data_IF_813752975476
#
_entry.id   IF_813752975476
#
_cell.length_a   1.000
_cell.length_b   1.000
_cell.length_c   1.000
_cell.angle_alpha   90.00
_cell.angle_beta   90.00
_cell.angle_gamma   90.00
#
_symmetry.space_group_name_H-M   'P 1'
#
loop_
_entity.id
_entity.type
_entity.pdbx_description
1 polymer ?
#
# COMPACT_ATOMS: atom_id res chain seq x y z
N UNK A 1 -10.49 -85.68 149.95
CA UNK A 1 -11.19 -86.99 150.51
C UNK A 1 -12.13 -86.57 150.68
N UNK A 2 -12.88 -87.92 150.53
CA UNK A 2 -14.70 -88.23 151.26
C UNK A 2 -14.59 -88.25 152.66
N UNK A 3 -15.41 -88.10 153.99
CA UNK A 3 -15.99 -88.97 154.60
C UNK A 3 -15.28 -88.82 156.31
N UNK A 4 -16.38 -88.71 156.98
CA UNK A 4 -16.39 -88.57 158.46
C UNK A 4 -16.62 -86.67 158.75
N UNK A 5 -17.77 -86.14 159.41
CA UNK A 5 -18.82 -86.81 160.48
C UNK A 5 -18.38 -86.11 161.88
N UNK A 6 -19.31 -85.10 161.68
CA UNK A 6 -20.03 -85.02 163.21
C UNK A 6 -18.96 -84.81 164.73
N UNK A 7 -19.17 -83.53 165.20
CA UNK A 7 -19.43 -82.78 166.71
C UNK A 7 -18.52 -83.57 167.35
N UNK A 8 -17.76 -82.11 168.08
CA UNK A 8 -17.00 -81.39 169.40
C UNK A 8 -16.90 -82.94 170.79
N UNK A 9 -16.09 -82.22 171.79
CA UNK A 9 -14.93 -81.97 171.68
C UNK A 9 -14.34 -82.70 173.26
N UNK A 10 -12.95 -83.11 172.21
CA UNK A 10 -11.86 -83.63 173.75
C UNK A 10 -11.07 -84.81 173.09
N UNK A 11 -9.90 -83.90 172.93
CA UNK A 11 -8.79 -84.51 172.57
C UNK A 11 -8.14 -84.36 171.29
N UNK A 12 -7.08 -83.40 171.13
CA UNK A 12 -6.51 -82.96 169.88
C UNK A 12 -4.50 -83.59 170.09
N UNK A 13 -4.49 -83.98 169.17
CA UNK A 13 -2.96 -84.12 168.76
C UNK A 13 -2.66 -83.82 167.49
N UNK A 14 -1.32 -82.70 167.80
CA UNK A 14 -0.80 -82.24 167.05
C UNK A 14 -0.37 -82.30 165.10
N UNK A 15 -0.59 -83.34 165.01
CA UNK A 15 0.05 -84.24 163.86
C UNK A 15 -0.95 -83.97 162.91
N UNK A 16 -2.19 -83.42 162.77
CA UNK A 16 -3.59 -83.40 162.27
C UNK A 16 -3.69 -82.30 162.14
N UNK A 17 -3.47 -81.37 162.84
CA UNK A 17 -3.21 -79.78 162.26
C UNK A 17 -2.09 -79.38 161.70
N UNK A 18 -1.17 -80.18 162.14
CA UNK A 18 0.39 -80.04 161.11
C UNK A 18 -0.16 -80.01 159.68
N UNK A 19 -0.88 -81.77 159.33
CA UNK A 19 -1.46 -82.43 158.31
C UNK A 19 -1.94 -81.07 157.26
N UNK A 20 -3.05 -80.45 157.78
CA UNK A 20 -3.81 -79.64 157.50
C UNK A 20 -2.82 -78.25 157.14
N UNK A 21 -2.12 -77.46 157.76
CA UNK A 21 -1.69 -76.55 157.42
C UNK A 21 -0.54 -76.76 156.59
N UNK A 22 -0.01 -78.23 156.45
CA UNK A 22 1.24 -77.95 155.01
C UNK A 22 0.36 -77.96 153.41
N UNK A 23 -1.17 -79.06 154.14
CA UNK A 23 -1.74 -78.86 153.07
C UNK A 23 -2.20 -77.59 152.46
N UNK A 24 -2.94 -76.69 153.15
CA UNK A 24 -3.47 -75.27 153.30
C UNK A 24 -2.02 -74.41 152.53
N UNK A 25 -0.86 -74.46 152.89
CA UNK A 25 0.38 -73.91 152.18
C UNK A 25 0.55 -74.51 151.22
N UNK A 26 1.00 -75.60 150.85
CA UNK A 26 0.90 -76.64 149.44
C UNK A 26 -0.25 -76.04 148.22
N UNK A 27 -1.40 -75.85 148.85
CA UNK A 27 -2.73 -75.47 148.21
C UNK A 27 -2.65 -73.72 147.91
N UNK A 28 -1.90 -73.34 148.77
CA UNK A 28 -1.91 -71.32 148.41
C UNK A 28 -0.27 -71.52 147.83
N UNK A 29 0.53 -71.82 148.10
CA UNK A 29 1.78 -72.43 147.09
C UNK A 29 1.66 -72.25 145.41
N UNK A 30 0.41 -73.61 145.39
CA UNK A 30 0.29 -73.96 144.05
C UNK A 30 -0.93 -72.90 143.93
N UNK A 31 -1.80 -72.24 144.16
CA UNK A 31 -3.00 -70.93 144.04
C UNK A 31 -1.89 -69.73 143.62
N UNK A 32 -0.59 -69.82 144.08
CA UNK A 32 0.17 -68.58 143.98
C UNK A 32 0.82 -68.58 142.99
N UNK A 33 1.50 -69.72 142.31
CA UNK A 33 2.27 -70.69 141.15
C UNK A 33 1.35 -70.50 139.87
N UNK A 34 0.11 -70.85 140.55
CA UNK A 34 -1.02 -70.84 138.89
C UNK A 34 -1.58 -69.43 138.86
N UNK A 35 -1.51 -68.25 139.58
CA UNK A 35 -1.52 -66.72 139.60
C UNK A 35 -0.31 -66.29 138.66
N UNK A 36 0.76 -66.69 139.19
CA UNK A 36 2.08 -66.41 139.13
C UNK A 36 2.21 -66.92 136.96
N UNK A 37 1.90 -67.98 136.87
CA UNK A 37 1.79 -68.91 135.58
C UNK A 37 0.89 -67.83 134.52
N UNK A 38 -0.71 -67.37 135.21
CA UNK A 38 -1.22 -66.76 134.61
C UNK A 38 -1.43 -65.41 134.34
N UNK A 39 -0.50 -64.81 134.86
CA UNK A 39 -0.19 -63.44 134.62
C UNK A 39 1.26 -63.16 133.79
N UNK A 40 2.03 -64.59 133.15
CA UNK A 40 3.30 -64.28 132.51
C UNK A 40 2.53 -65.06 131.47
N UNK A 41 1.29 -66.00 131.37
CA UNK A 41 0.64 -66.25 130.16
C UNK A 41 -0.24 -65.17 129.69
N UNK A 42 -0.88 -64.18 130.58
CA UNK A 42 -1.56 -62.75 130.23
C UNK A 42 -0.67 -61.50 129.73
N UNK A 43 0.99 -61.77 130.36
CA UNK A 43 1.61 -60.62 129.49
C UNK A 43 1.93 -61.14 128.48
N UNK A 44 2.87 -62.22 128.52
CA UNK A 44 2.80 -62.76 127.26
C UNK A 44 1.97 -63.09 126.04
N UNK A 45 0.37 -63.31 126.07
CA UNK A 45 -0.42 -63.09 125.16
C UNK A 45 -0.78 -61.63 124.93
N UNK A 46 -0.81 -60.59 125.71
CA UNK A 46 -0.91 -59.15 125.52
C UNK A 46 0.07 -58.80 124.66
N UNK A 47 1.18 -59.36 124.68
CA UNK A 47 2.86 -58.88 124.01
C UNK A 47 2.50 -58.99 122.72
N UNK A 48 2.36 -60.50 122.59
CA UNK A 48 2.04 -61.24 121.49
C UNK A 48 0.69 -60.50 120.73
N UNK A 49 -0.15 -60.55 121.60
CA UNK A 49 -1.75 -59.52 120.48
C UNK A 49 -1.03 -58.07 120.63
N UNK A 50 0.00 -57.24 120.64
CA UNK A 50 0.58 -56.08 120.15
C UNK A 50 1.34 -56.43 119.43
N UNK A 51 2.49 -57.23 119.67
CA UNK A 51 3.36 -57.84 118.54
C UNK A 51 2.76 -58.32 116.79
N UNK A 52 1.78 -58.64 116.83
CA UNK A 52 0.26 -58.88 116.22
C UNK A 52 -0.34 -57.51 115.60
N UNK A 53 -0.30 -56.82 116.43
CA UNK A 53 -0.78 -55.65 115.87
C UNK A 53 0.23 -54.82 115.29
N UNK A 54 1.39 -54.67 115.79
CA UNK A 54 2.36 -54.18 115.32
C UNK A 54 2.46 -54.54 114.18
N UNK A 55 2.67 -55.89 113.82
CA UNK A 55 2.87 -56.38 112.45
C UNK A 55 1.78 -55.63 111.53
N UNK A 56 0.71 -55.46 111.86
CA UNK A 56 -0.63 -55.90 110.88
C UNK A 56 -0.55 -54.01 110.49
N UNK A 57 -0.36 -53.37 111.42
CA UNK A 57 0.00 -51.82 111.33
C UNK A 57 0.73 -51.26 110.52
N UNK A 58 2.25 -51.93 110.66
CA UNK A 58 3.63 -51.83 109.38
C UNK A 58 3.29 -52.46 108.05
N UNK A 59 2.27 -54.13 108.23
CA UNK A 59 1.98 -54.17 106.86
C UNK A 59 0.64 -53.13 106.18
N UNK A 60 -0.44 -52.77 106.89
CA UNK A 60 -0.98 -51.47 106.41
C UNK A 60 -0.52 -50.18 105.90
N UNK A 61 0.73 -49.30 106.85
CA UNK A 61 1.50 -48.57 106.34
C UNK A 61 2.21 -48.80 105.29
N UNK A 62 2.67 -50.06 104.87
CA UNK A 62 3.91 -50.50 103.97
C UNK A 62 2.77 -50.74 102.49
N UNK A 63 1.13 -51.08 102.40
CA UNK A 63 0.31 -51.28 101.38
C UNK A 63 -0.07 -49.49 101.28
N UNK A 64 -0.18 -48.77 102.23
CA UNK A 64 -0.44 -47.64 102.11
C UNK A 64 0.67 -46.78 101.43
N UNK A 65 1.30 -47.02 101.61
CA UNK A 65 3.05 -46.38 101.05
C UNK A 65 3.13 -46.87 99.39
N UNK A 66 2.75 -47.74 99.56
CA UNK A 66 3.27 -48.74 98.10
C UNK A 66 2.20 -48.03 97.02
N UNK A 67 0.75 -47.87 97.53
CA UNK A 67 -0.60 -47.65 96.67
C UNK A 67 -0.39 -45.66 96.55
N UNK A 68 0.28 -45.14 97.38
CA UNK A 68 0.76 -43.97 97.63
C UNK A 68 1.73 -43.67 96.66
N UNK A 69 2.93 -44.57 96.27
CA UNK A 69 4.12 -44.34 95.34
C UNK A 69 3.42 -44.86 94.16
N UNK A 70 2.70 -45.57 93.98
CA UNK A 70 2.17 -46.22 92.75
C UNK A 70 1.14 -44.98 91.80
N UNK A 71 0.32 -44.44 92.71
CA UNK A 71 -0.48 -43.14 92.42
C UNK A 71 0.29 -42.10 92.16
N UNK A 72 1.40 -42.06 92.91
CA UNK A 72 2.45 -40.63 91.98
C UNK A 72 3.21 -41.01 91.05
N UNK A 73 3.31 -41.87 90.90
CA UNK A 73 4.47 -42.62 89.98
C UNK A 73 3.37 -42.28 88.30
N UNK A 74 1.82 -42.91 88.79
CA UNK A 74 1.47 -43.20 87.70
C UNK A 74 0.93 -41.45 87.34
N UNK A 75 0.50 -40.88 87.92
CA UNK A 75 0.18 -39.60 88.12
C UNK A 75 1.08 -38.25 87.31
N UNK A 76 2.98 -38.89 87.95
CA UNK A 76 3.92 -38.16 86.99
C UNK A 76 3.87 -38.71 85.43
N UNK A 77 3.55 -40.10 85.32
CA UNK A 77 3.84 -40.53 84.02
C UNK A 77 2.42 -40.19 83.03
N UNK A 78 1.64 -39.51 83.63
CA UNK A 78 0.32 -39.12 83.04
C UNK A 78 0.70 -37.93 82.61
N UNK A 79 1.23 -36.87 83.51
CA UNK A 79 1.75 -35.47 83.80
C UNK A 79 2.80 -35.16 82.41
N UNK A 80 4.11 -36.14 82.53
CA UNK A 80 5.11 -36.36 81.42
C UNK A 80 4.67 -37.04 80.09
N UNK A 81 3.47 -38.31 79.98
CA UNK A 81 3.01 -38.65 78.41
C UNK A 81 2.14 -36.91 77.86
N UNK A 82 1.46 -36.10 79.10
CA UNK A 82 0.71 -34.90 78.78
C UNK A 82 1.46 -34.03 78.00
N UNK A 83 2.40 -33.60 78.70
CA UNK A 83 3.98 -32.80 78.22
C UNK A 83 4.10 -32.98 77.27
N UNK A 84 4.82 -34.42 76.88
CA UNK A 84 5.18 -34.65 75.48
C UNK A 84 4.27 -34.87 74.42
N UNK A 85 2.73 -34.91 74.57
CA UNK A 85 1.79 -34.63 73.76
C UNK A 85 1.48 -33.14 73.53
N UNK A 86 1.92 -32.25 74.19
CA UNK A 86 1.60 -30.91 74.30
C UNK A 86 2.58 -30.64 73.41
N UNK A 87 4.33 -30.96 73.93
CA UNK A 87 5.00 -30.11 72.96
C UNK A 87 4.89 -31.17 71.57
N UNK A 88 4.68 -32.16 71.57
CA UNK A 88 4.43 -32.68 69.43
C UNK A 88 3.33 -31.84 69.42
N UNK A 89 1.94 -31.58 69.81
CA UNK A 89 1.03 -30.98 69.26
C UNK A 89 1.79 -29.72 69.19
N UNK A 90 2.42 -28.72 70.09
CA UNK A 90 3.22 -27.29 69.42
C UNK A 90 4.19 -27.31 68.36
N UNK A 91 4.79 -28.41 68.45
CA UNK A 91 6.33 -28.71 67.52
C UNK A 91 5.38 -28.98 66.00
N UNK A 92 4.12 -29.64 66.01
CA UNK A 92 3.87 -29.86 64.49
C UNK A 92 2.75 -28.65 64.00
N UNK A 93 2.13 -27.79 65.10
CA UNK A 93 1.35 -26.47 64.37
C UNK A 93 2.39 -25.39 63.87
N UNK A 94 3.34 -25.55 64.89
CA UNK A 94 4.94 -24.71 64.24
C UNK A 94 5.30 -25.23 62.81
N UNK A 95 5.21 -26.66 62.71
CA UNK A 95 6.14 -27.03 61.23
C UNK A 95 4.73 -27.11 60.29
N UNK A 96 3.79 -27.16 60.50
CA UNK A 96 2.40 -26.87 59.58
C UNK A 96 2.55 -25.36 59.11
N UNK A 97 2.17 -24.53 60.58
CA UNK A 97 2.57 -23.21 60.33
C UNK A 97 3.85 -22.63 58.87
N UNK A 98 4.88 -22.92 59.23
CA UNK A 98 6.25 -22.54 58.60
C UNK A 98 6.13 -22.96 57.11
N UNK A 99 5.62 -24.39 56.95
CA UNK A 99 5.28 -24.99 56.08
C UNK A 99 4.01 -24.14 54.94
N UNK A 100 3.25 -24.16 55.56
CA UNK A 100 1.73 -23.24 54.86
C UNK A 100 2.84 -21.76 54.41
N UNK A 101 3.74 -20.80 55.16
CA UNK A 101 4.20 -19.95 54.87
C UNK A 101 5.20 -20.18 53.42
N UNK A 102 5.91 -21.08 53.56
CA UNK A 102 6.61 -21.67 52.47
C UNK A 102 6.15 -21.97 51.21
N UNK A 103 5.00 -22.50 51.22
CA UNK A 103 3.61 -22.48 49.79
C UNK A 103 3.30 -21.41 49.76
N UNK A 104 3.09 -20.54 50.75
CA UNK A 104 2.53 -19.05 50.06
C UNK A 104 3.64 -18.23 49.59
N UNK A 105 5.07 -18.28 50.16
CA UNK A 105 5.94 -17.58 49.37
C UNK A 105 5.86 -18.25 48.19
N UNK A 106 6.07 -19.38 47.80
CA UNK A 106 6.40 -19.92 46.61
C UNK A 106 5.10 -19.82 45.78
N UNK A 107 3.69 -19.79 45.96
CA UNK A 107 3.40 -19.39 45.25
C UNK A 107 2.91 -18.28 44.96
N UNK A 108 3.56 -16.59 46.00
CA UNK A 108 3.36 -16.08 45.38
C UNK A 108 4.46 -15.41 44.16
N UNK A 109 5.82 -16.04 45.17
CA UNK A 109 6.60 -16.14 43.79
C UNK A 109 6.62 -16.45 42.31
N UNK A 110 5.61 -17.80 42.70
CA UNK A 110 5.34 -18.03 41.33
C UNK A 110 4.11 -17.01 40.43
N UNK A 111 3.09 -16.99 41.07
CA UNK A 111 2.64 -16.06 40.80
C UNK A 111 3.33 -14.28 40.07
N UNK A 112 4.43 -14.28 40.80
CA UNK A 112 4.89 -12.57 39.99
C UNK A 112 5.80 -13.42 38.93
N UNK A 113 6.42 -14.44 38.97
CA UNK A 113 7.10 -14.49 37.38
C UNK A 113 6.38 -15.42 36.26
N UNK A 114 5.20 -15.18 36.59
CA UNK A 114 4.50 -15.69 35.52
C UNK A 114 3.94 -14.29 34.85
N UNK A 115 3.55 -13.10 36.03
CA UNK A 115 2.70 -12.30 35.42
C UNK A 115 3.80 -11.65 34.35
N UNK A 116 4.90 -11.83 35.29
CA UNK A 116 6.05 -10.31 34.69
C UNK A 116 6.44 -11.18 33.29
N UNK A 117 6.48 -12.83 33.10
CA UNK A 117 6.49 -13.46 31.65
C UNK A 117 5.06 -12.93 30.92
N UNK A 118 4.32 -12.92 31.26
CA UNK A 118 3.06 -12.70 30.78
C UNK A 118 3.36 -11.16 30.10
N UNK A 119 3.86 -10.85 30.97
CA UNK A 119 3.78 -8.94 30.55
C UNK A 119 4.90 -8.81 29.54
N UNK A 120 5.82 -9.37 29.59
CA UNK A 120 7.07 -9.67 28.62
C UNK A 120 6.53 -10.00 27.51
N UNK A 121 5.72 -11.35 27.14
CA UNK A 121 5.30 -11.39 25.73
C UNK A 121 4.13 -10.36 25.48
N UNK A 122 3.62 -9.92 26.51
CA UNK A 122 2.29 -8.53 25.86
C UNK A 122 3.07 -7.64 25.13
N UNK A 123 4.22 -7.35 25.87
CA UNK A 123 4.97 -6.49 25.28
C UNK A 123 5.66 -6.18 24.16
N UNK A 124 6.08 -7.93 24.07
CA UNK A 124 6.97 -8.19 22.85
C UNK A 124 5.67 -8.48 21.49
N UNK A 125 5.07 -9.27 21.63
CA UNK A 125 3.40 -9.55 21.01
C UNK A 125 2.87 -7.69 20.43
N UNK A 126 2.67 -7.16 20.85
CA UNK A 126 2.79 -5.55 20.87
C UNK A 126 3.85 -4.77 19.86
N UNK A 127 4.65 -5.12 20.16
CA UNK A 127 6.05 -4.22 19.57
C UNK A 127 5.82 -5.06 17.79
N UNK A 128 5.76 -6.32 18.15
CA UNK A 128 5.54 -7.11 16.68
C UNK A 128 4.49 -6.67 15.96
N UNK A 129 3.26 -6.80 16.38
CA UNK A 129 2.23 -6.20 15.83
C UNK A 129 2.51 -4.25 15.23
N UNK A 130 2.85 -3.61 15.71
CA UNK A 130 3.19 -2.23 15.60
C UNK A 130 4.76 -2.26 14.30
N UNK A 131 5.38 -3.10 14.32
CA UNK A 131 6.47 -3.43 13.87
C UNK A 131 5.65 -4.05 12.46
N UNK A 132 4.76 -4.89 12.17
CA UNK A 132 3.97 -5.49 11.39
C UNK A 132 3.01 -4.35 10.74
N UNK A 133 2.34 -3.48 11.66
CA UNK A 133 1.59 -2.21 11.01
C UNK A 133 2.31 -1.42 10.44
N UNK A 134 3.57 -1.08 10.88
CA UNK A 134 4.58 0.30 10.15
C UNK A 134 5.10 -0.83 9.01
N UNK A 135 5.58 -1.64 8.81
CA UNK A 135 5.55 -2.23 7.46
C UNK A 135 4.72 -2.50 6.40
N UNK A 136 3.55 -2.63 6.76
CA UNK A 136 2.12 -2.73 6.11
C UNK A 136 1.74 -1.17 5.20
N UNK A 137 1.76 0.01 6.65
CA UNK A 137 1.90 1.04 6.22
C UNK A 137 3.17 1.75 5.42
N UNK A 138 4.63 1.46 5.45
CA UNK A 138 5.57 1.94 4.55
C UNK A 138 5.32 1.26 3.27
N UNK A 139 4.50 0.02 3.26
CA UNK A 139 4.68 -0.96 1.81
C UNK A 139 3.63 0.33 1.10
N UNK A 140 2.47 0.06 1.66
CA UNK A 140 1.22 0.83 1.14
C UNK A 140 1.73 2.53 0.60
N UNK A 141 2.20 3.24 1.43
CA UNK A 141 3.39 5.02 0.99
C UNK A 141 3.95 4.53 0.13
N UNK A 142 4.73 3.55 -0.46
CA UNK A 142 5.81 3.26 -1.31
C UNK A 142 4.80 2.76 -2.43
N UNK A 143 3.79 2.27 -2.15
CA UNK A 143 2.93 1.77 -3.45
C UNK A 143 2.32 3.02 -3.95
N UNK A 144 1.57 4.31 -3.05
CA UNK A 144 0.76 4.92 -3.53
C UNK A 144 1.71 6.07 -4.05
N UNK A 145 2.68 6.18 -3.94
CA UNK A 145 4.00 6.81 -4.23
C UNK A 145 4.18 6.53 -5.98
N UNK A 146 4.58 5.35 -5.77
CA UNK A 146 4.86 4.83 -7.20
C UNK A 146 3.80 4.91 -8.17
N UNK A 147 2.36 4.66 -7.85
CA UNK A 147 1.23 4.84 -8.62
C UNK A 147 0.98 6.47 -9.00
N UNK A 148 1.50 7.30 -8.29
CA UNK A 148 1.34 8.71 -7.79
C UNK A 148 2.60 9.46 -8.93
N UNK A 149 3.45 8.71 -8.73
CA UNK A 149 4.91 8.77 -9.90
C UNK A 149 4.30 8.46 -11.61
N UNK A 150 3.73 7.63 -11.60
CA UNK A 150 3.19 6.86 -12.71
C UNK A 150 2.09 8.32 -13.24
N UNK A 151 1.14 8.18 -12.19
CA UNK A 151 0.00 9.13 -12.77
C UNK A 151 0.75 10.47 -13.36
N UNK A 152 1.62 11.15 -12.85
CA UNK A 152 2.23 12.41 -13.39
C UNK A 152 3.46 12.54 -14.62
N UNK A 153 3.43 10.98 -14.80
CA UNK A 153 4.35 10.59 -15.80
C UNK A 153 3.29 10.70 -17.24
N UNK A 154 2.15 9.98 -16.97
CA UNK A 154 0.97 9.85 -17.92
C UNK A 154 0.07 11.24 -17.68
N UNK A 155 0.16 12.06 -16.93
CA UNK A 155 -0.05 13.63 -16.83
C UNK A 155 0.51 14.36 -17.88
N UNK A 156 1.81 14.49 -17.75
CA UNK A 156 2.75 15.14 -18.71
C UNK A 156 3.06 14.38 -20.06
N UNK A 157 2.74 12.93 -20.22
CA UNK A 157 2.71 12.66 -21.06
C UNK A 157 1.49 12.85 -22.29
N UNK A 158 0.05 12.96 -21.41
CA UNK A 158 -1.01 13.84 -22.28
C UNK A 158 -1.22 14.91 -22.64
N UNK A 159 -0.17 15.48 -21.32
CA UNK A 159 -0.22 17.24 -21.86
C UNK A 159 0.82 17.84 -22.89
N UNK A 160 2.05 16.88 -23.06
CA UNK A 160 2.81 16.81 -24.17
C UNK A 160 2.09 16.55 -25.62
N UNK A 161 1.28 15.19 -25.61
CA UNK A 161 0.39 14.78 -26.36
C UNK A 161 -0.86 16.30 -27.05
N UNK A 162 -1.11 16.21 -25.89
CA UNK A 162 -2.00 17.57 -26.14
C UNK A 162 -1.79 18.83 -26.70
N UNK A 163 -0.86 19.29 -27.02
CA UNK A 163 -0.11 20.58 -27.54
C UNK A 163 0.20 19.84 -28.76
N UNK A 164 1.27 18.59 -29.06
CA UNK A 164 1.09 18.45 -30.30
C UNK A 164 0.11 18.25 -31.31
N UNK A 165 -0.82 16.93 -30.87
CA UNK A 165 -1.92 16.98 -31.31
C UNK A 165 -3.28 18.06 -31.59
N UNK A 166 -2.85 19.43 -31.20
CA UNK A 166 -3.48 20.36 -31.25
C UNK A 166 -3.07 21.48 -32.27
N UNK A 167 -1.69 21.09 -32.24
CA UNK A 167 -0.98 21.37 -33.34
C UNK A 167 -1.34 21.19 -35.06
N UNK A 168 -0.76 19.86 -34.83
CA UNK A 168 -1.38 18.45 -35.85
C UNK A 168 -2.85 18.84 -36.92
N UNK A 169 -3.56 19.36 -35.78
CA UNK A 169 -5.29 19.18 -35.95
C UNK A 169 -5.15 20.34 -37.04
N UNK A 170 -4.31 21.52 -36.28
CA UNK A 170 -4.62 22.89 -37.08
C UNK A 170 -4.06 22.90 -38.48
N UNK A 171 -2.68 22.25 -38.49
CA UNK A 171 -1.87 21.87 -39.55
C UNK A 171 -2.93 20.94 -40.67
N UNK A 172 -3.11 19.82 -40.24
CA UNK A 172 -4.67 19.11 -41.21
C UNK A 172 -5.12 19.81 -41.55
N UNK A 173 -6.33 20.80 -40.33
CA UNK A 173 -7.05 21.79 -40.92
C UNK A 173 -6.76 22.71 -42.05
N UNK A 174 -5.34 22.92 -41.89
CA UNK A 174 -4.84 24.12 -43.06
C UNK A 174 -4.53 22.91 -44.43
N UNK A 175 -4.29 22.11 -44.25
CA UNK A 175 -3.83 21.14 -45.48
C UNK A 175 -5.28 20.62 -46.49
N UNK A 176 -5.90 20.42 -45.39
CA UNK A 176 -8.06 20.15 -46.30
C UNK A 176 -7.93 21.48 -46.85
N UNK A 177 -8.10 22.47 -46.37
CA UNK A 177 -8.27 23.81 -47.39
C UNK A 177 -7.81 24.27 -48.02
N UNK A 178 -6.56 24.24 -48.00
CA UNK A 178 -5.80 24.08 -49.16
C UNK A 178 -5.66 23.58 -50.35
N UNK A 179 -5.96 22.03 -50.03
CA UNK A 179 -5.98 21.43 -51.72
C UNK A 179 -7.50 21.58 -51.60
N UNK A 180 -8.37 22.22 -50.88
CA UNK A 180 -9.83 22.57 -51.46
C UNK A 180 -9.66 23.91 -51.82
N UNK A 181 -8.95 24.61 -51.53
CA UNK A 181 -8.42 25.92 -52.82
C UNK A 181 -8.09 25.68 -54.04
N UNK A 182 -7.05 24.55 -54.10
CA UNK A 182 -6.58 24.21 -55.12
C UNK A 182 -7.20 23.43 -56.20
N UNK A 183 -8.11 22.73 -55.77
CA UNK A 183 -8.78 22.32 -56.38
C UNK A 183 -10.10 23.04 -57.03
N UNK A 184 -10.60 24.35 -55.99
CA UNK A 184 -11.19 25.38 -56.76
C UNK A 184 -10.79 25.90 -57.65
N UNK A 185 -9.21 26.20 -57.40
CA UNK A 185 -8.63 27.15 -58.35
C UNK A 185 -8.57 26.15 -59.43
N UNK A 186 -8.41 25.14 -59.73
CA UNK A 186 -8.40 24.13 -61.09
C UNK A 186 -9.68 24.54 -61.39
N UNK A 187 -10.69 23.86 -61.02
CA UNK A 187 -12.30 23.29 -61.23
C UNK A 187 -13.18 24.88 -61.55
N UNK A 188 -12.89 26.12 -60.58
CA UNK A 188 -13.32 26.73 -60.91
C UNK A 188 -14.17 27.48 -60.60
N UNK A 189 -14.54 27.17 -58.82
CA UNK A 189 -15.29 27.14 -58.35
C UNK A 189 -15.24 27.61 -56.52
N UNK A 190 -14.43 29.15 -57.00
CA UNK A 190 -13.43 29.64 -55.72
C UNK A 190 -14.78 30.57 -55.18
N UNK A 191 -15.32 30.66 -53.92
CA UNK A 191 -15.97 31.07 -53.55
C UNK A 191 -15.34 31.81 -51.67
N UNK A 192 -15.67 33.39 -52.12
CA UNK A 192 -14.94 33.86 -50.87
C UNK A 192 -15.12 33.58 -49.50
N UNK A 193 -15.65 32.57 -49.17
CA UNK A 193 -16.19 31.75 -47.86
C UNK A 193 -15.24 31.04 -47.64
N UNK A 194 -14.67 30.61 -48.82
CA UNK A 194 -13.32 29.85 -48.13
C UNK A 194 -11.71 30.42 -47.52
N UNK A 195 -12.10 31.58 -48.00
CA UNK A 195 -10.65 32.63 -46.92
C UNK A 195 -11.03 32.55 -45.68
N UNK A 196 -12.12 33.25 -45.61
CA UNK A 196 -12.60 33.56 -43.95
C UNK A 196 -12.56 32.43 -43.33
N UNK A 197 -12.49 30.67 -44.05
CA UNK A 197 -11.89 30.04 -42.68
C UNK A 197 -10.72 29.72 -43.06
N UNK A 198 -10.13 30.53 -43.38
CA UNK A 198 -8.52 30.12 -43.09
C UNK A 198 -8.04 31.32 -42.59
N UNK A 199 -8.64 32.43 -42.19
CA UNK A 199 -8.31 33.44 -41.16
C UNK A 199 -8.65 33.13 -39.98
N UNK A 200 -9.68 32.25 -39.65
CA UNK A 200 -10.28 31.94 -38.14
C UNK A 200 -9.60 30.27 -37.99
N UNK A 201 -8.25 29.44 -38.77
CA UNK A 201 -7.76 28.45 -38.33
C UNK A 201 -6.34 29.03 -37.90
N UNK A 202 -5.82 29.95 -38.32
CA UNK A 202 -4.40 30.53 -38.34
C UNK A 202 -4.21 32.49 -38.21
N UNK A 203 -4.96 33.23 -36.87
CA UNK A 203 -4.67 34.31 -36.93
C UNK A 203 -3.19 34.92 -36.97
N UNK A 204 -1.98 33.91 -36.69
CA UNK A 204 -1.14 34.85 -36.02
C UNK A 204 0.08 34.95 -36.48
N UNK A 205 0.22 33.59 -37.97
CA UNK A 205 1.37 33.19 -38.80
C UNK A 205 1.25 34.32 -39.79
N UNK A 206 2.11 35.79 -39.39
CA UNK A 206 2.76 36.43 -40.58
C UNK A 206 3.10 35.72 -41.97
N UNK A 207 3.49 34.74 -42.00
CA UNK A 207 3.55 33.80 -43.67
C UNK A 207 2.53 33.83 -44.06
N UNK A 208 1.23 32.66 -43.53
CA UNK A 208 -0.07 32.60 -43.75
C UNK A 208 -0.98 33.94 -44.40
N UNK A 209 -0.77 35.02 -43.30
CA UNK A 209 -1.23 36.06 -43.86
C UNK A 209 -1.00 37.12 -45.26
N UNK A 210 0.63 36.70 -45.00
CA UNK A 210 1.05 37.24 -46.60
C UNK A 210 0.44 36.41 -47.70
N UNK A 211 0.38 35.43 -47.45
CA UNK A 211 -0.23 34.19 -48.68
C UNK A 211 -1.80 34.58 -49.13
N UNK A 212 -2.56 35.58 -47.84
CA UNK A 212 -3.79 34.97 -48.09
C UNK A 212 -4.01 36.59 -48.37
N UNK A 213 -2.77 37.90 -48.31
CA UNK A 213 -2.93 39.00 -48.80
C UNK A 213 -2.56 38.54 -50.22
N UNK A 214 -1.83 38.13 -50.45
CA UNK A 214 -1.24 37.80 -52.25
C UNK A 214 -2.65 36.94 -52.89
N UNK A 215 -3.39 36.16 -52.12
CA UNK A 215 -4.68 35.51 -52.88
C UNK A 215 -6.11 36.32 -52.67
N UNK A 216 -5.53 37.37 -51.83
CA UNK A 216 -7.34 38.12 -51.94
C UNK A 216 -7.02 39.97 -52.54
N UNK A 217 -5.90 40.02 -53.27
CA UNK A 217 -5.36 41.38 -54.13
C UNK A 217 -5.97 41.10 -55.13
N UNK A 218 -6.41 39.89 -55.86
CA UNK A 218 -7.04 40.00 -57.26
C UNK A 218 -8.54 40.07 -57.23
N UNK A 219 -9.47 40.94 -57.29
CA UNK A 219 -10.67 41.17 -57.68
C UNK A 219 -11.05 40.84 -59.29
N UNK A 220 -9.96 40.21 -59.99
CA UNK A 220 -10.19 39.10 -61.36
C UNK A 220 -11.34 38.36 -61.35
N UNK A 221 -12.04 38.28 -62.30
CA UNK A 221 -13.21 36.95 -62.48
C UNK A 221 -12.46 35.79 -62.66
N UNK A 222 -13.16 34.39 -61.45
CA UNK A 222 -12.31 33.51 -61.53
C UNK A 222 -11.77 32.87 -62.81
N UNK A 223 -10.55 32.68 -62.68
CA UNK A 223 -10.05 32.21 -63.90
C UNK A 223 -9.68 30.66 -63.97
N UNK A 224 -10.01 29.73 -64.12
CA UNK A 224 -10.46 28.61 -64.55
C UNK A 224 -8.88 27.98 -65.33
N UNK A 225 -8.78 27.03 -64.95
CA UNK A 225 -7.48 26.39 -66.35
C UNK A 225 -8.22 25.91 -67.77
N UNK A 226 -10.06 25.79 -67.44
CA UNK A 226 -10.16 25.28 -69.09
C UNK A 226 -10.65 27.01 -69.06
N UNK A 227 -11.13 27.56 -69.01
CA UNK A 227 -11.50 29.25 -69.05
C UNK A 227 -10.30 29.92 -70.17
N UNK A 228 -9.35 29.61 -69.08
CA UNK A 228 -7.59 30.46 -69.44
C UNK A 228 -7.00 29.72 -70.96
N UNK A 229 -7.33 27.93 -70.96
CA UNK A 229 -7.28 27.43 -71.91
C UNK A 229 -8.15 27.69 -73.23
N UNK A 230 -9.44 28.55 -72.94
CA UNK A 230 -10.21 28.43 -74.49
C UNK A 230 -10.05 30.29 -74.70
N UNK A 231 -9.46 30.99 -73.50
CA UNK A 231 -9.39 32.36 -73.99
C UNK A 231 -8.05 32.73 -74.59
N UNK A 232 -6.94 31.22 -74.73
CA UNK A 232 -5.84 31.37 -75.10
C UNK A 232 -6.33 30.87 -76.51
N UNK A 233 -7.09 29.87 -76.69
CA UNK A 233 -7.40 29.72 -78.28
C UNK A 233 -7.96 31.12 -78.91
N UNK A 234 -8.64 31.73 -78.32
CA UNK A 234 -9.45 33.42 -79.23
C UNK A 234 -8.03 33.87 -79.15
N UNK A 235 -7.36 34.46 -77.83
CA UNK A 235 -5.78 35.28 -78.06
C UNK A 235 -4.95 34.89 -79.62
N UNK A 236 -4.92 33.54 -79.57
CA UNK A 236 -4.21 33.00 -80.62
C UNK A 236 -4.81 33.44 -82.10
N UNK A 237 -5.42 33.61 -81.61
CA UNK A 237 -6.40 33.71 -83.40
C UNK A 237 -6.22 35.49 -83.82
N UNK A 238 -6.46 36.21 -82.45
CA UNK A 238 -6.08 37.25 -82.83
C UNK A 238 -4.49 37.71 -83.19
N UNK A 239 -3.88 36.99 -82.25
CA UNK A 239 -2.23 37.62 -81.80
C UNK A 239 -1.68 37.11 -83.78
N UNK A 240 -2.23 35.82 -83.86
CA UNK A 240 -2.07 35.58 -85.69
C UNK A 240 -2.36 36.94 -86.41
N UNK A 241 -3.58 37.25 -86.49
CA UNK A 241 -4.16 37.94 -87.30
C UNK A 241 -2.82 39.68 -87.31
N UNK A 242 -2.25 39.89 -86.05
CA UNK A 242 -1.38 40.91 -86.08
C UNK A 242 0.04 40.56 -85.64
N UNK A 243 0.45 39.46 -86.27
CA UNK A 243 1.70 39.13 -85.93
C UNK A 243 2.83 39.81 -86.57
N UNK A 244 2.07 40.41 -88.03
CA UNK A 244 3.28 41.01 -88.69
C UNK A 244 3.46 42.37 -88.66
N UNK A 245 3.04 42.85 -87.64
CA UNK A 245 3.00 44.19 -87.38
C UNK A 245 4.28 44.47 -86.44
N UNK A 246 5.22 45.62 -86.49
CA UNK A 246 5.84 45.86 -85.83
C UNK A 246 6.19 47.17 -85.59
N UNK A 247 6.40 47.86 -84.25
CA UNK A 247 6.35 49.13 -83.37
C UNK A 247 6.50 50.28 -83.92
N UNK A 248 7.31 50.47 -85.78
CA UNK A 248 8.03 51.35 -86.32
C UNK A 248 7.08 51.64 -87.41
N UNK A 249 6.14 50.94 -88.07
CA UNK A 249 5.68 51.03 -89.47
C UNK A 249 3.84 49.99 -89.50
N UNK A 250 3.26 51.00 -89.65
CA UNK A 250 1.88 50.31 -89.77
C UNK A 250 1.26 50.99 -90.57
N UNK A 251 1.37 50.26 -92.01
CA UNK A 251 0.44 50.47 -92.98
C UNK A 251 -0.81 49.61 -93.11
N UNK A 252 -2.00 49.81 -93.44
CA UNK A 252 -3.28 49.38 -93.88
C UNK A 252 -3.11 47.89 -94.30
N UNK A 253 -1.83 48.04 -95.07
CA UNK A 253 -1.61 46.65 -95.90
C UNK A 253 -0.87 45.33 -95.23
N UNK A 254 -0.09 45.99 -94.51
CA UNK A 254 0.66 44.97 -93.18
C UNK A 254 -0.91 44.49 -92.85
N UNK A 255 -2.01 45.24 -92.11
CA UNK A 255 -3.04 44.30 -91.49
C UNK A 255 -3.69 43.23 -92.44
N UNK A 256 -4.10 43.90 -94.06
CA UNK A 256 -4.35 42.91 -95.17
C UNK A 256 -3.79 41.90 -95.18
N UNK A 257 -2.40 42.18 -95.60
CA UNK A 257 -1.15 40.95 -95.65
C UNK A 257 -0.99 40.03 -94.62
N UNK A 258 -1.45 40.41 -93.10
CA UNK A 258 -1.25 39.69 -91.72
C UNK A 258 -2.47 38.75 -91.71
N UNK A 259 -3.53 39.30 -92.10
CA UNK A 259 -4.99 39.02 -92.18
C UNK A 259 -4.78 37.57 -93.12
N UNK A 260 -4.39 37.71 -94.50
CA UNK A 260 -4.06 36.65 -95.38
C UNK A 260 -3.50 35.67 -95.04
N UNK A 261 -2.06 36.29 -94.55
CA UNK A 261 -0.92 34.99 -94.52
C UNK A 261 -1.77 33.98 -93.03
N UNK A 262 -2.10 34.76 -91.96
CA UNK A 262 -3.16 34.03 -91.00
C UNK A 262 -3.86 33.59 -91.44
N UNK A 263 -4.17 33.25 -92.34
CA UNK A 263 -5.64 32.12 -93.08
C UNK A 263 -4.73 30.80 -93.97
N UNK A 264 -3.44 31.51 -94.05
CA UNK A 264 -3.26 30.61 -96.04
C UNK A 264 -1.71 29.38 -94.58
N UNK A 265 -1.27 30.16 -93.43
CA UNK A 265 -0.45 29.24 -92.90
C UNK A 265 -1.48 28.11 -91.61
N UNK A 266 -1.75 27.14 -92.67
CA UNK A 266 -2.00 26.10 -92.14
C UNK A 266 -0.96 25.00 -91.04
N UNK A 267 -2.19 24.85 -89.87
CA UNK A 267 -1.26 24.12 -88.85
C UNK A 267 0.34 23.17 -89.05
N UNK A 268 1.58 23.49 -89.12
CA UNK A 268 2.67 22.82 -88.31
C UNK A 268 2.55 22.27 -87.11
N UNK A 269 2.16 20.66 -87.13
CA UNK A 269 2.27 20.11 -85.83
C UNK A 269 3.47 19.52 -85.97
N UNK A 270 4.33 20.66 -85.51
CA UNK A 270 5.94 20.16 -85.11
C UNK A 270 5.36 19.79 -83.42
N UNK A 271 5.14 18.22 -83.21
CA UNK A 271 5.74 17.37 -82.17
C UNK A 271 7.07 17.05 -81.67
N UNK A 272 7.64 17.78 -81.91
CA UNK A 272 9.29 17.75 -81.79
C UNK A 272 10.26 18.08 -80.54
N UNK A 273 9.27 18.70 -79.89
CA UNK A 273 10.38 19.27 -78.89
C UNK A 273 9.97 18.81 -77.00
N UNK A 274 10.57 17.71 -76.93
CA UNK A 274 10.73 17.00 -75.87
C UNK A 274 11.50 17.33 -74.96
N UNK A 275 13.13 17.84 -75.14
CA UNK A 275 14.54 17.92 -75.12
C UNK A 275 14.88 19.13 -74.95
N UNK A 276 15.60 19.78 -74.29
CA UNK A 276 16.54 20.76 -73.78
C UNK A 276 17.64 21.22 -74.94
N UNK A 277 16.59 21.50 -76.44
CA UNK A 277 17.57 22.09 -77.24
C UNK A 277 17.37 23.51 -76.86
N UNK A 278 18.48 23.98 -76.92
CA UNK A 278 18.45 25.62 -76.80
C UNK A 278 17.65 26.30 -77.42
N UNK A 279 16.43 26.77 -77.82
CA UNK A 279 15.44 27.68 -78.50
C UNK A 279 16.65 28.77 -78.59
N UNK A 280 16.92 28.66 -79.79
CA UNK A 280 17.51 30.00 -80.64
C UNK A 280 16.56 30.96 -80.79
N UNK A 281 16.43 32.20 -79.91
CA UNK A 281 15.44 33.66 -78.82
C UNK A 281 15.86 34.49 -80.71
N UNK A 282 16.63 34.38 -81.03
CA UNK A 282 16.72 35.35 -82.27
C UNK A 282 15.81 34.90 -83.73
N UNK A 283 15.41 33.47 -83.59
CA UNK A 283 14.68 33.39 -85.28
C UNK A 283 13.66 32.77 -84.76
N UNK A 284 12.92 33.40 -83.78
CA UNK A 284 11.65 32.65 -83.18
C UNK A 284 10.51 33.57 -83.71
N UNK A 285 10.28 33.18 -85.20
CA UNK A 285 8.72 33.65 -85.19
C UNK A 285 7.14 33.81 -84.62
N UNK A 286 6.50 35.02 -84.44
CA UNK A 286 5.53 35.29 -83.80
C UNK A 286 4.63 33.42 -83.79
N UNK A 287 4.33 33.31 -84.86
CA UNK A 287 3.46 31.74 -85.28
C UNK A 287 4.15 30.35 -84.90
N UNK A 288 5.59 30.39 -84.53
CA UNK A 288 6.06 29.42 -83.73
C UNK A 288 5.69 29.39 -82.43
N UNK A 289 6.23 30.85 -81.88
CA UNK A 289 5.86 31.13 -80.23
C UNK A 289 4.67 30.31 -79.66
N UNK A 290 3.75 30.84 -80.63
CA UNK A 290 1.85 30.37 -80.38
C UNK A 290 1.57 28.92 -80.71
N UNK A 291 2.64 28.56 -81.69
CA UNK A 291 2.28 26.87 -81.42
C UNK A 291 3.12 25.85 -80.61
N UNK A 292 4.06 26.24 -79.79
CA UNK A 292 4.92 26.32 -79.20
C UNK A 292 4.28 26.56 -77.72
N UNK A 293 3.73 27.63 -77.41
CA UNK A 293 2.84 28.03 -76.40
C UNK A 293 1.20 26.83 -76.36
N UNK A 294 0.99 26.36 -77.37
CA UNK A 294 -0.79 25.65 -77.43
C UNK A 294 0.02 24.32 -76.92
N UNK A 295 1.26 23.66 -77.60
CA UNK A 295 1.95 22.32 -77.30
C UNK A 295 1.91 22.56 -75.28
N UNK A 296 2.75 23.25 -74.89
CA UNK A 296 3.03 23.89 -73.53
C UNK A 296 1.60 23.43 -72.50
N UNK A 297 0.85 24.76 -73.11
CA UNK A 297 -0.84 24.52 -72.62
C UNK A 297 -1.44 23.05 -72.76
N UNK A 298 -1.29 22.14 -73.66
CA UNK A 298 -1.29 20.83 -73.89
C UNK A 298 -0.91 20.02 -73.08
N UNK A 299 -0.10 20.29 -72.63
CA UNK A 299 1.04 19.54 -71.28
C UNK A 299 0.92 19.91 -70.19
N UNK A 300 -0.03 20.92 -69.46
CA UNK A 300 -0.05 21.55 -68.58
C UNK A 300 1.04 22.54 -68.09
N UNK A 301 1.95 22.67 -68.81
CA UNK A 301 3.13 23.36 -68.65
C UNK A 301 3.29 24.86 -68.65
N UNK A 302 2.34 25.45 -67.74
CA UNK A 302 1.65 26.89 -67.49
C UNK A 302 2.75 27.95 -67.33
N UNK A 303 4.36 27.59 -66.59
CA UNK A 303 5.15 29.08 -66.55
C UNK A 303 5.54 28.59 -67.82
N UNK A 304 6.13 27.85 -68.70
CA UNK A 304 6.83 27.45 -69.75
C UNK A 304 6.28 28.54 -71.10
N UNK A 305 4.67 28.34 -71.00
CA UNK A 305 3.53 28.38 -71.89
C UNK A 305 3.74 30.29 -71.32
N UNK A 306 3.89 30.95 -70.59
CA UNK A 306 3.69 32.32 -69.88
C UNK A 306 5.21 32.98 -70.44
N UNK A 307 6.05 32.24 -70.25
CA UNK A 307 7.48 32.89 -70.67
C UNK A 307 7.60 32.74 -72.19
N UNK A 308 7.05 32.24 -72.99
CA UNK A 308 7.28 32.37 -74.39
C UNK A 308 5.92 33.25 -74.62
N UNK A 309 4.66 33.60 -74.26
CA UNK A 309 4.14 34.87 -74.37
C UNK A 309 4.57 36.07 -73.98
N UNK A 310 5.44 36.55 -72.96
CA UNK A 310 6.02 37.12 -73.08
C UNK A 310 7.37 37.81 -73.87
N UNK A 311 8.02 37.03 -74.30
CA UNK A 311 8.79 36.73 -75.68
C UNK A 311 8.92 37.37 -76.98
N UNK A 312 7.00 37.57 -77.00
CA UNK A 312 6.28 38.59 -78.04
C UNK A 312 6.79 40.09 -77.93
N UNK A 313 6.95 40.24 -79.24
CA UNK A 313 6.87 41.98 -79.82
C UNK A 313 5.84 42.19 -80.45
N UNK A 314 5.53 43.73 -80.21
CA UNK A 314 4.90 44.39 -81.14
C UNK A 314 3.61 44.62 -80.50
N UNK A 315 2.26 44.52 -81.77
CA UNK A 315 1.15 44.50 -81.33
C UNK A 315 0.29 43.34 -80.37
N UNK A 316 0.96 42.27 -81.24
CA UNK A 316 0.55 40.80 -80.72
C UNK A 316 0.70 40.65 -79.21
N UNK A 317 1.77 41.20 -78.42
CA UNK A 317 2.00 41.73 -77.11
C UNK A 317 0.98 42.16 -76.28
N UNK A 318 0.66 43.39 -76.91
CA UNK A 318 -0.62 44.07 -76.66
C UNK A 318 -1.55 43.63 -76.44
N UNK A 319 -2.06 42.80 -76.97
CA UNK A 319 -3.60 41.97 -77.45
C UNK A 319 -3.40 40.35 -76.49
N UNK A 320 -2.16 40.13 -76.33
CA UNK A 320 -1.71 39.04 -75.29
C UNK A 320 -1.77 39.35 -74.14
N UNK A 321 -1.18 40.66 -73.61
CA UNK A 321 -1.27 41.64 -72.45
C UNK A 321 -2.24 40.79 -71.25
N UNK A 322 -3.64 41.26 -71.68
CA UNK A 322 -4.59 40.31 -70.54
C UNK A 322 -4.45 38.96 -70.53
N UNK A 323 -4.32 38.59 -71.08
CA UNK A 323 -4.01 36.96 -71.11
C UNK A 323 -2.85 36.65 -70.32
N UNK A 324 -1.60 37.31 -70.51
CA UNK A 324 -0.54 36.96 -69.54
C UNK A 324 -0.99 37.15 -68.33
N UNK A 325 -1.53 38.48 -67.60
CA UNK A 325 -1.73 38.78 -66.40
C UNK A 325 -2.26 37.44 -65.27
N UNK A 326 -3.73 37.29 -66.82
CA UNK A 326 -4.53 36.48 -65.66
C UNK A 326 -4.32 34.77 -65.77
N UNK A 327 -2.97 34.42 -66.65
CA UNK A 327 -2.21 34.00 -66.47
C UNK A 327 -1.21 33.96 -65.47
N UNK A 328 -0.72 35.01 -65.22
CA UNK A 328 0.18 34.92 -64.26
C UNK A 328 -0.71 34.85 -62.44
N UNK A 329 -2.02 35.52 -62.78
CA UNK A 329 -2.34 35.27 -61.40
C UNK A 329 -2.96 34.05 -61.16
N UNK A 330 -3.30 33.06 -62.29
CA UNK A 330 -3.61 32.26 -62.07
C UNK A 330 -2.26 31.28 -61.18
N UNK A 331 -0.99 31.26 -61.81
CA UNK A 331 0.01 30.76 -61.25
C UNK A 331 0.45 30.66 -59.88
N UNK A 332 0.32 32.74 -59.56
CA UNK A 332 0.37 32.90 -58.43
C UNK A 332 -0.69 32.45 -57.05
N UNK A 333 -1.95 31.99 -57.56
CA UNK A 333 -2.99 31.10 -56.79
C UNK A 333 -2.46 30.00 -57.01
N UNK A 334 -1.98 29.15 -58.04
CA UNK A 334 -1.37 27.53 -57.58
C UNK A 334 -0.62 27.54 -56.80
N UNK A 335 0.89 28.32 -57.00
CA UNK A 335 1.31 28.50 -55.91
C UNK A 335 1.66 28.98 -54.80
N UNK A 336 0.73 29.69 -54.26
CA UNK A 336 0.44 29.93 -52.85
C UNK A 336 -0.28 29.06 -51.90
N UNK A 337 -1.08 28.28 -52.88
CA UNK A 337 -1.72 27.01 -52.47
C UNK A 337 -0.99 25.88 -52.06
N UNK A 338 -0.18 25.51 -53.30
CA UNK A 338 1.44 24.82 -52.95
C UNK A 338 2.02 24.88 -51.85
N UNK A 339 2.38 25.94 -52.05
CA UNK A 339 3.51 26.23 -50.42
C UNK A 339 2.59 26.64 -49.02
N UNK A 340 0.80 26.81 -49.36
CA UNK A 340 0.14 26.58 -48.26
C UNK A 340 0.15 24.61 -47.60
N UNK A 341 0.54 24.28 -48.84
CA UNK A 341 0.19 22.37 -48.81
C UNK A 341 1.54 22.09 -47.95
N UNK A 342 2.33 22.40 -48.52
CA UNK A 342 3.88 22.31 -48.36
C UNK A 342 4.24 22.74 -46.72
N UNK A 343 3.79 23.62 -46.29
CA UNK A 343 3.88 24.35 -45.34
C UNK A 343 3.01 23.85 -44.11
N UNK A 344 2.00 23.50 -44.99
CA UNK A 344 0.86 22.86 -43.21
C UNK A 344 1.93 21.02 -43.46
N UNK A 345 2.23 20.56 -44.64
CA UNK A 345 2.50 19.47 -44.43
C UNK A 345 3.78 19.41 -43.40
N UNK A 346 4.98 20.35 -43.31
CA UNK A 346 5.96 20.33 -42.58
C UNK A 346 5.89 20.56 -41.02
N UNK A 347 4.71 21.44 -41.08
CA UNK A 347 3.77 21.79 -39.67
C UNK A 347 3.54 20.29 -38.95
N UNK A 348 2.70 19.56 -39.93
CA UNK A 348 2.56 18.22 -39.75
C UNK A 348 3.86 17.07 -39.59
N UNK A 349 4.58 17.11 -39.90
CA UNK A 349 5.83 16.72 -39.57
C UNK A 349 6.57 17.08 -38.17
N UNK A 350 6.47 18.12 -38.02
CA UNK A 350 7.08 19.07 -36.72
C UNK A 350 6.40 18.32 -35.51
N UNK A 351 5.11 18.00 -35.69
CA UNK A 351 4.15 17.70 -34.85
C UNK A 351 3.94 16.21 -34.46
N UNK A 352 4.72 15.40 -35.40
CA UNK A 352 5.24 13.77 -34.87
C UNK A 352 5.85 13.73 -33.27
N UNK A 353 5.46 12.85 -32.66
CA UNK A 353 5.86 12.37 -31.41
C UNK A 353 7.61 12.15 -31.83
N UNK A 354 8.45 13.02 -31.68
CA UNK A 354 9.75 12.54 -31.79
C UNK A 354 9.87 10.96 -30.49
N UNK A 355 9.76 9.46 -31.23
CA UNK A 355 9.60 8.18 -29.87
C UNK A 355 11.34 8.69 -30.00
N UNK A 356 11.63 8.72 -28.80
CA UNK A 356 12.84 8.67 -27.70
C UNK A 356 12.85 7.05 -27.50
#
# INVERSE_FOLDING_TARGET
FPSLAGKNPTQLTHEDLQALLVHAHRRIVKLQNDIARMRVNESDSVKAAIDVQRADIDRLVEQRVQERVAKTAEQLTDELKSYEKNLRQQFDEQLKHEIVLQHQALTQYLADVLSRQYQEWAREYEKQLDNESTKINLNLQNQLRTTLDRLHAIEQAIEANYDSQERGRKAQHLWIQAQNILNKVVHGTTTENDLDVISKIVPNEKFVQVLFNQLKTDESPITNEEMLRERFSHVKKLCRRVALINDGHNSLWNYFLSYFQSLLIVRQRDDSILVDDAIDLNQLDTFTILNYVQSYLEHNQWYNALRLMQLLTGEPKNVAQSWINDTRNYLAKKQTSELLEAYSNSIGLGTLPRTA
#
